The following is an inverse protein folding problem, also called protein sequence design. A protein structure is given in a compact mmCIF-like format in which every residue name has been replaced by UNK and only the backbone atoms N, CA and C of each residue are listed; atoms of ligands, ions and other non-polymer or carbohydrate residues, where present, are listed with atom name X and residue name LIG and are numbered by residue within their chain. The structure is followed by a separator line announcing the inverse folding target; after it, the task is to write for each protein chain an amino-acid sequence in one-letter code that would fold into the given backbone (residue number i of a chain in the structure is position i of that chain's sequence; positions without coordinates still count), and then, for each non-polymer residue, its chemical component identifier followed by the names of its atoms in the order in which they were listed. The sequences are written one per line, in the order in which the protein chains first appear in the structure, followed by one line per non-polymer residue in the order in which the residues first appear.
data_IF_889833890476
#
_entry.id   IF_889833890476
#
_cell.length_a   1.000
_cell.length_b   1.000
_cell.length_c   1.000
_cell.angle_alpha   90.00
_cell.angle_beta   90.00
_cell.angle_gamma   90.00
#
_symmetry.space_group_name_H-M   'P 1'
#
loop_
_entity.id
_entity.type
_entity.pdbx_description
1 polymer ?
#
# COMPACT_ATOMS: atom_id res chain seq x y z
N UNK A 1 3.47 -9.18 -9.52
CA UNK A 1 2.35 -8.12 -8.98
C UNK A 1 1.34 -8.92 -8.70
N UNK A 2 0.57 -8.28 -7.24
CA UNK A 2 -0.57 -9.38 -7.18
C UNK A 2 -1.45 -8.66 -7.71
N UNK A 3 -1.79 -8.55 -9.44
CA UNK A 3 -3.02 -8.17 -9.89
C UNK A 3 -3.72 -8.83 -9.97
N UNK A 4 -4.97 -9.15 -9.71
CA UNK A 4 -5.92 -10.13 -9.78
C UNK A 4 -7.02 -9.95 -11.21
N UNK A 5 -6.76 -8.55 -12.07
CA UNK A 5 -7.31 -8.42 -13.02
C UNK A 5 -6.27 -8.33 -14.21
N UNK A 6 -4.99 -8.51 -14.69
CA UNK A 6 -4.08 -8.72 -15.52
C UNK A 6 -2.99 -9.30 -15.27
N UNK A 7 -2.84 -9.83 -14.15
CA UNK A 7 -1.49 -10.90 -13.49
C UNK A 7 -1.99 -12.07 -14.17
N UNK A 8 -0.87 -12.74 -13.62
CA UNK A 8 -0.69 -14.13 -13.66
C UNK A 8 -1.69 -15.24 -13.22
N UNK A 9 -2.32 -14.90 -11.98
CA UNK A 9 -2.94 -15.33 -11.60
C UNK A 9 -4.32 -14.45 -11.03
N UNK A 10 -5.89 -14.43 -11.43
CA UNK A 10 -6.66 -13.93 -11.83
C UNK A 10 -7.90 -14.05 -10.73
N UNK A 11 -8.57 -13.16 -10.73
CA UNK A 11 -9.63 -13.27 -9.82
C UNK A 11 -10.47 -14.39 -9.99
N UNK A 12 -10.31 -15.36 -11.06
CA UNK A 12 -11.12 -16.62 -11.61
C UNK A 12 -10.41 -17.46 -10.80
N UNK A 13 -9.48 -17.23 -10.49
CA UNK A 13 -8.30 -18.43 -9.67
C UNK A 13 -8.50 -18.51 -8.38
N UNK A 14 -9.40 -19.55 -7.75
CA UNK A 14 -9.03 -19.20 -6.02
C UNK A 14 -8.24 -19.86 -5.42
N UNK A 15 -7.26 -19.94 -5.93
CA UNK A 15 -5.31 -19.85 -5.31
C UNK A 15 -4.74 -18.91 -5.76
N UNK A 16 -5.22 -18.08 -5.86
CA UNK A 16 -4.21 -16.20 -6.60
C UNK A 16 -3.24 -16.04 -5.71
N UNK A 17 -4.16 -15.74 -4.66
CA UNK A 17 -3.44 -15.31 -3.25
C UNK A 17 -2.10 -16.55 -3.14
N UNK A 18 -2.20 -17.38 -3.19
CA UNK A 18 -1.25 -18.54 -2.71
C UNK A 18 -0.47 -18.89 -3.47
N UNK A 19 -0.63 -18.33 -5.24
CA UNK A 19 0.08 -18.29 -6.11
C UNK A 19 1.00 -17.27 -5.62
N UNK A 20 0.41 -16.40 -5.98
CA UNK A 20 1.39 -15.38 -5.81
C UNK A 20 2.97 -15.26 -4.25
N UNK A 21 1.88 -15.98 -3.46
CA UNK A 21 2.97 -15.58 -2.41
C UNK A 21 3.62 -16.81 -2.49
N UNK A 22 3.65 -18.11 -2.85
CA UNK A 22 5.03 -19.01 -3.04
C UNK A 22 5.32 -18.30 -4.59
N UNK A 23 4.94 -17.80 -5.52
CA UNK A 23 6.11 -17.09 -6.21
C UNK A 23 7.40 -16.14 -5.41
N UNK A 24 6.57 -15.43 -4.31
CA UNK A 24 7.62 -14.73 -3.50
C UNK A 24 8.33 -15.45 -2.59
N UNK A 25 8.10 -16.75 -2.54
CA UNK A 25 8.51 -17.89 -1.18
C UNK A 25 9.95 -18.51 -2.06
N UNK A 26 9.43 -18.56 -3.87
CA UNK A 26 10.19 -19.69 -4.64
C UNK A 26 11.38 -18.18 -4.72
N UNK A 27 11.64 -16.98 -4.48
CA UNK A 27 12.46 -15.60 -4.87
C UNK A 27 12.77 -15.93 -3.35
N UNK A 28 12.86 -15.85 -2.52
CA UNK A 28 13.42 -16.11 -1.31
C UNK A 28 14.44 -17.03 -1.31
N UNK A 29 13.87 -18.61 -1.63
CA UNK A 29 14.46 -19.70 -0.97
C UNK A 29 15.58 -19.71 -2.51
N UNK A 30 15.32 -19.73 -3.34
CA UNK A 30 16.24 -19.12 -4.66
C UNK A 30 17.42 -18.11 -4.39
N UNK A 31 17.27 -17.12 -3.37
CA UNK A 31 18.41 -16.25 -2.68
C UNK A 31 19.19 -17.07 -1.59
N UNK A 32 18.04 -17.60 -0.90
CA UNK A 32 18.98 -18.47 0.21
C UNK A 32 19.86 -19.19 -0.02
N UNK A 33 19.47 -20.40 -1.42
CA UNK A 33 20.07 -21.07 -1.60
C UNK A 33 21.30 -21.29 -2.56
N UNK A 34 21.30 -19.86 -2.56
CA UNK A 34 22.62 -18.96 -3.04
C UNK A 34 23.18 -18.09 -2.22
N UNK A 35 23.19 -18.90 -0.97
CA UNK A 35 24.11 -17.98 0.33
C UNK A 35 23.90 -16.53 0.47
N UNK A 36 22.67 -16.37 0.17
CA UNK A 36 22.02 -14.70 0.17
C UNK A 36 21.11 -14.56 1.75
N UNK A 37 20.97 -13.91 2.09
CA UNK A 37 19.93 -13.37 3.22
C UNK A 37 19.39 -12.48 3.13
N UNK A 38 17.97 -12.60 3.42
CA UNK A 38 16.68 -11.59 3.27
C UNK A 38 16.89 -10.63 4.49
N UNK A 39 16.79 -9.20 3.77
CA UNK A 39 17.26 -8.07 4.90
C UNK A 39 15.80 -7.24 4.91
N UNK A 40 15.18 -6.79 3.99
CA UNK A 40 13.98 -6.27 3.98
C UNK A 40 13.01 -7.01 2.56
N UNK A 41 11.53 -6.52 2.58
CA UNK A 41 10.33 -6.85 1.76
C UNK A 41 10.49 -5.40 1.92
N UNK A 42 9.76 -4.42 0.88
CA UNK A 42 9.35 -3.17 0.53
C UNK A 42 8.11 -2.90 -0.32
N UNK A 43 6.81 -2.72 -0.21
CA UNK A 43 5.56 -2.87 -0.79
C UNK A 43 5.20 -1.67 -0.54
N UNK A 44 4.55 -0.94 -1.69
CA UNK A 44 3.13 -0.50 -1.50
C UNK A 44 2.07 -1.22 -0.95
N UNK A 45 1.22 -0.60 0.11
CA UNK A 45 0.28 -1.35 0.47
C UNK A 45 -1.18 -1.67 -0.24
N UNK A 46 -1.33 -0.23 -1.08
CA UNK A 46 -1.45 -0.11 -2.18
C UNK A 46 -1.04 0.40 -3.37
N UNK A 47 -0.98 -0.28 -4.51
CA UNK A 47 -0.09 -0.30 -5.70
C UNK A 47 -0.51 0.80 -6.33
N UNK A 48 -0.03 2.02 -6.27
CA UNK A 48 -0.38 3.35 -7.00
C UNK A 48 -0.17 3.25 -8.36
N UNK A 49 1.20 3.35 -8.96
CA UNK A 49 1.81 3.90 -10.18
C UNK A 49 1.40 2.57 -10.82
N UNK A 50 1.30 1.17 -10.48
CA UNK A 50 0.72 -0.05 -12.21
C UNK A 50 -0.78 0.22 -12.00
N UNK A 51 -1.49 1.01 -11.45
CA UNK A 51 -3.13 1.48 -11.56
C UNK A 51 -3.57 1.56 -10.83
N UNK A 52 -3.47 1.69 -9.18
CA UNK A 52 -4.12 1.84 -8.53
C UNK A 52 -4.96 0.45 -8.00
N UNK A 53 -3.69 -0.66 -8.07
CA UNK A 53 -4.10 -1.77 -7.75
C UNK A 53 -4.67 -2.23 -6.41
N UNK A 54 -5.18 -2.44 -5.88
CA UNK A 54 -5.59 -3.09 -4.15
C UNK A 54 -5.32 -4.77 -4.39
N UNK A 55 -3.97 -5.03 -3.69
CA UNK A 55 -3.91 -6.01 -3.14
C UNK A 55 -4.70 -7.00 -2.47
N UNK A 56 -4.57 -8.68 -3.31
CA UNK A 56 -5.69 -9.62 -2.76
C UNK A 56 -5.36 -9.56 -1.54
N UNK A 57 -6.81 -9.58 -0.92
CA UNK A 57 -6.97 -10.45 0.71
C UNK A 57 -5.94 -10.98 1.26
N UNK A 58 -5.20 -10.73 2.05
CA UNK A 58 -4.39 -11.63 2.93
C UNK A 58 -2.89 -11.35 2.13
N UNK A 59 -3.07 -10.72 1.19
CA UNK A 59 -1.48 -11.51 0.59
C UNK A 59 -0.31 -10.54 1.28
N UNK A 60 -0.69 -9.34 1.78
CA UNK A 60 0.50 -8.46 1.93
C UNK A 60 1.06 -9.23 3.61
N UNK A 61 -0.16 -9.60 4.41
CA UNK A 61 0.05 -10.56 5.61
C UNK A 61 0.69 -11.47 5.84
N UNK A 62 0.58 -12.30 4.67
CA UNK A 62 1.45 -13.52 4.33
C UNK A 62 2.49 -13.04 3.70
N UNK A 63 3.09 -12.35 3.52
CA UNK A 63 4.34 -11.81 2.95
C UNK A 63 4.68 -11.17 4.24
N UNK A 64 4.52 -10.77 5.10
CA UNK A 64 5.09 -10.30 5.98
C UNK A 64 5.06 -11.32 7.16
N UNK A 65 4.62 -12.54 7.22
CA UNK A 65 4.50 -13.35 8.23
C UNK A 65 5.82 -14.50 7.66
N UNK A 66 5.99 -14.32 6.14
CA UNK A 66 6.55 -15.06 5.56
C UNK A 66 8.45 -14.81 5.83
N UNK A 67 8.39 -13.21 5.36
CA UNK A 67 9.30 -12.26 5.20
C UNK A 67 10.43 -11.96 6.80
N UNK A 68 8.97 -12.44 8.14
CA UNK A 68 9.89 -12.27 9.06
C UNK A 68 10.52 -13.63 9.43
N UNK A 69 9.99 -14.47 9.01
CA UNK A 69 10.08 -15.83 9.50
C UNK A 69 11.52 -16.50 9.08
N UNK A 70 12.08 -15.42 8.07
CA UNK A 70 13.06 -15.65 6.91
C UNK A 70 14.40 -14.83 7.57
N UNK A 71 13.85 -13.54 8.56
CA UNK A 71 14.42 -12.56 9.91
C UNK A 71 14.97 -11.27 8.89
N UNK A 72 14.26 -11.23 7.58
CA UNK A 72 14.00 -9.90 6.98
C UNK A 72 13.12 -8.44 7.98
N UNK A 73 12.92 -7.49 7.35
CA UNK A 73 12.15 -6.42 7.91
C UNK A 73 11.16 -6.18 6.87
N UNK A 74 9.89 -5.92 7.02
CA UNK A 74 8.75 -5.41 6.33
C UNK A 74 8.81 -3.75 6.58
N UNK A 75 8.75 -3.52 5.20
CA UNK A 75 8.61 -1.75 5.03
C UNK A 75 7.13 -1.28 4.42
N UNK A 76 6.44 -0.67 4.46
CA UNK A 76 5.38 -0.01 3.80
C UNK A 76 6.18 1.27 3.17
N UNK A 77 5.40 0.93 2.07
CA UNK A 77 5.89 2.32 1.21
C UNK A 77 4.79 3.35 1.25
N UNK A 78 4.59 4.42 1.70
CA UNK A 78 3.10 5.28 2.44
C UNK A 78 3.13 6.57 1.23
N UNK A 79 4.12 6.55 0.55
CA UNK A 79 4.35 7.80 -0.08
C UNK A 79 3.19 8.24 -0.98
N UNK A 80 2.47 7.58 -1.17
CA UNK A 80 0.81 7.41 -2.48
C UNK A 80 -0.01 7.55 -1.35
N UNK A 81 -0.11 6.96 -0.42
CA UNK A 81 -0.98 6.28 0.11
C UNK A 81 -1.34 6.60 1.51
N UNK A 82 -0.80 7.40 2.45
CA UNK A 82 0.04 8.20 3.46
C UNK A 82 -1.03 8.99 4.03
N UNK A 83 -1.15 9.13 4.91
CA UNK A 83 -2.22 10.85 5.40
C UNK A 83 -3.66 10.88 5.13
N UNK A 84 -4.40 9.73 5.14
CA UNK A 84 -5.95 9.59 4.85
C UNK A 84 -6.42 9.36 3.31
N UNK A 85 -5.29 9.11 2.63
CA UNK A 85 -5.65 9.17 1.24
C UNK A 85 -6.44 7.89 1.23
N UNK A 86 -6.35 6.39 1.24
CA UNK A 86 -7.59 5.59 1.21
C UNK A 86 -8.86 6.01 2.28
N UNK A 87 -9.41 7.40 2.59
CA UNK A 87 -10.14 7.35 3.44
C UNK A 87 -10.33 6.80 4.49
N UNK A 88 -10.46 5.45 5.00
CA UNK A 88 -11.21 4.69 6.10
C UNK A 88 -9.96 4.75 6.98
N UNK A 89 -8.61 4.80 6.66
CA UNK A 89 -7.68 4.76 7.39
C UNK A 89 -6.41 6.17 7.26
N UNK A 90 -5.62 6.36 8.25
CA UNK A 90 -4.59 7.36 7.82
C UNK A 90 -3.86 6.74 7.05
N UNK A 91 -3.05 5.19 7.26
CA UNK A 91 -2.27 4.92 7.18
C UNK A 91 -2.82 3.81 6.05
N UNK A 92 -2.53 3.22 4.75
CA UNK A 92 -3.09 2.14 3.93
C UNK A 92 -2.99 1.17 4.29
N UNK A 93 -1.36 0.53 4.93
CA UNK A 93 -1.01 -0.47 5.58
C UNK A 93 -2.45 -0.65 6.66
N UNK A 94 -3.15 -0.28 7.31
CA UNK A 94 -4.11 -0.02 8.56
C UNK A 94 -5.18 -1.13 7.66
N UNK A 95 -5.27 -0.54 6.18
CA UNK A 95 -6.36 -1.18 5.71
C UNK A 95 -6.15 -2.88 4.77
N UNK A 96 -4.87 -2.78 5.14
CA UNK A 96 -4.52 -4.13 4.79
C UNK A 96 -4.24 -5.15 6.31
N UNK A 97 -4.88 -4.83 7.22
CA UNK A 97 -4.31 -5.03 8.34
C UNK A 97 -2.85 -5.49 8.52
N UNK A 98 -1.97 -4.90 8.01
CA UNK A 98 -0.76 -5.89 8.72
C UNK A 98 0.23 -4.63 9.68
N UNK A 99 1.07 -4.95 9.80
CA UNK A 99 1.62 -3.67 11.09
C UNK A 99 3.46 -3.68 10.21
N UNK A 100 3.60 -3.13 9.31
CA UNK A 100 5.53 -2.85 9.22
C UNK A 100 6.62 -2.80 10.35
N UNK A 101 7.56 -2.51 9.73
CA UNK A 101 8.52 -2.28 10.90
C UNK A 101 9.15 -1.04 10.57
N UNK A 102 9.20 -0.75 9.04
CA UNK A 102 9.39 1.02 8.55
C UNK A 102 8.37 1.07 7.60
N UNK A 103 8.18 2.37 8.15
CA UNK A 103 6.99 3.27 7.15
C UNK A 103 7.73 4.49 6.19
N UNK A 104 7.58 4.47 5.30
CA UNK A 104 8.15 5.82 4.48
C UNK A 104 6.99 6.54 3.77
N UNK A 105 7.19 7.76 4.25
CA UNK A 105 6.45 8.59 3.39
C UNK A 105 7.08 10.28 3.07
N UNK A 106 6.44 10.56 1.97
CA UNK A 106 6.76 11.69 1.17
C UNK A 106 5.75 12.56 0.77
N UNK A 107 5.60 13.12 -0.50
CA UNK A 107 4.30 13.55 -1.29
C UNK A 107 3.68 14.48 0.01
N UNK A 108 2.16 13.96 0.24
CA UNK A 108 1.30 14.55 1.03
C UNK A 108 1.89 15.38 2.13
N UNK A 109 2.79 14.41 3.14
CA UNK A 109 3.80 15.36 3.84
C UNK A 109 4.37 16.32 3.72
N UNK A 110 4.94 16.95 2.71
CA UNK A 110 5.41 18.25 2.18
C UNK A 110 4.33 19.26 1.63
N UNK A 111 3.45 18.51 1.44
CA UNK A 111 2.09 19.18 0.60
C UNK A 111 2.80 19.80 -0.74
N UNK A 112 4.20 19.81 -2.04
CA UNK A 112 4.51 20.00 -2.79
C UNK A 112 5.94 20.95 -2.29
N UNK A 113 6.30 20.75 -1.09
CA UNK A 113 7.28 21.77 -0.46
C UNK A 113 8.66 20.19 -0.47
N UNK A 114 9.59 20.24 -0.33
CA UNK A 114 10.67 18.56 -0.75
C UNK A 114 10.83 18.49 0.63
N UNK A 115 10.31 17.24 1.03
CA UNK A 115 9.92 16.55 2.14
C UNK A 115 9.79 15.15 2.59
N UNK A 116 10.41 14.22 3.45
CA UNK A 116 10.12 12.82 3.77
C UNK A 116 10.57 12.62 4.73
N UNK A 117 9.83 11.63 5.19
CA UNK A 117 10.09 10.57 6.64
C UNK A 117 10.34 9.33 6.39
N UNK A 118 11.25 8.95 7.31
CA UNK A 118 11.16 7.45 7.21
C UNK A 118 10.77 6.82 9.23
N UNK A 119 9.75 6.26 9.27
CA UNK A 119 8.97 6.03 10.88
C UNK A 119 9.45 4.57 10.91
N UNK A 120 9.98 4.41 12.22
CA UNK A 120 10.97 2.68 12.35
C UNK A 120 10.21 2.93 13.78
N UNK A 121 10.31 1.74 14.25
CA UNK A 121 10.97 1.51 16.05
C UNK A 121 12.36 2.00 16.51
N UNK A 122 11.96 2.21 17.96
CA UNK A 122 13.28 2.82 18.56
C UNK A 122 14.65 1.66 18.77
N UNK A 123 14.31 0.46 18.59
CA UNK A 123 15.35 -0.63 18.12
C UNK A 123 15.68 -0.51 17.07
N UNK A 124 15.23 -0.50 15.77
CA UNK A 124 15.89 -0.38 14.51
C UNK A 124 16.58 1.25 14.03
N UNK A 125 16.04 2.34 14.89
CA UNK A 125 16.64 3.62 14.83
C UNK A 125 17.84 3.60 15.54
N UNK A 126 17.96 3.02 16.79
CA UNK A 126 18.94 3.02 17.32
C UNK A 126 20.25 2.14 16.80
N UNK A 127 20.18 1.23 15.72
CA UNK A 127 20.84 0.72 14.60
C UNK A 127 22.08 2.15 13.66
N UNK A 128 21.42 3.02 13.72
CA UNK A 128 21.56 3.99 13.12
C UNK A 128 23.07 4.51 13.93
N UNK A 129 23.22 4.64 15.16
CA UNK A 129 23.87 5.25 16.26
C UNK A 129 23.85 6.56 15.73
N UNK A 130 25.33 7.37 15.83
CA UNK A 130 25.40 8.68 15.50
C UNK A 130 24.99 9.19 14.16
N UNK A 131 24.81 8.40 12.91
CA UNK A 131 24.49 8.97 11.93
C UNK A 131 22.53 9.28 11.71
N UNK A 132 21.97 9.10 13.00
CA UNK A 132 20.62 9.38 13.07
C UNK A 132 20.61 11.12 12.56
N UNK A 133 21.76 11.66 13.16
CA UNK A 133 22.04 13.02 12.72
C UNK A 133 21.76 13.48 11.82
N UNK A 134 22.14 13.22 10.52
CA UNK A 134 22.16 13.07 9.57
C UNK A 134 21.14 13.28 8.40
N UNK A 135 19.74 12.59 9.23
CA UNK A 135 18.42 12.70 8.82
C UNK A 135 17.54 13.62 9.64
N UNK A 136 18.23 14.52 10.44
CA UNK A 136 17.12 15.58 11.25
C UNK A 136 16.62 16.94 10.16
N UNK A 137 15.71 16.89 10.26
CA UNK A 137 14.47 18.07 9.44
C UNK A 137 15.00 19.25 9.90
N UNK A 138 14.66 20.63 9.10
CA UNK A 138 14.64 22.04 9.38
C UNK A 138 13.41 22.16 10.17
N UNK A 139 13.55 23.82 10.37
CA UNK A 139 12.78 23.99 11.23
C UNK A 139 11.61 24.64 10.22
N UNK A 140 11.99 24.85 8.99
CA UNK A 140 10.68 25.04 8.20
C UNK A 140 10.69 23.95 7.81
N UNK A 141 10.92 22.59 7.65
CA UNK A 141 10.09 20.99 7.24
C UNK A 141 9.24 20.90 8.18
N UNK A 142 9.64 21.07 9.65
CA UNK A 142 8.54 21.09 10.68
C UNK A 142 7.79 21.90 10.74
N UNK A 143 7.76 23.66 10.25
CA UNK A 143 6.24 24.29 9.97
C UNK A 143 5.22 23.98 8.79
N UNK A 144 6.35 23.50 7.92
CA UNK A 144 5.34 22.49 6.39
C UNK A 144 4.20 21.17 7.26
N UNK A 145 5.07 20.62 7.75
CA UNK A 145 4.65 18.94 8.24
C UNK A 145 3.62 19.94 8.78
N UNK A 146 3.42 20.47 10.14
CA UNK A 146 2.38 20.83 11.32
C UNK A 146 1.23 21.58 10.29
N UNK A 147 1.76 22.32 9.63
CA UNK A 147 0.57 23.14 9.00
C UNK A 147 -0.34 22.08 8.22
N UNK A 148 0.52 21.24 7.33
CA UNK A 148 -0.18 20.05 6.63
C UNK A 148 -1.09 19.36 7.79
N UNK A 149 -0.61 18.46 8.58
CA UNK A 149 -1.40 17.85 9.34
C UNK A 149 -2.44 18.27 10.32
N UNK A 150 -1.94 19.68 10.47
CA UNK A 150 -3.67 20.78 11.13
C UNK A 150 -4.54 20.68 9.90
N UNK A 151 -4.22 21.47 8.62
CA UNK A 151 -5.42 21.05 7.63
C UNK A 151 -5.73 19.86 7.43
N UNK A 152 -5.07 18.60 7.23
CA UNK A 152 -5.77 17.25 7.02
C UNK A 152 -6.57 16.94 8.06
N UNK A 153 -6.28 17.37 9.12
CA UNK A 153 -7.41 17.48 10.68
C UNK A 153 -8.67 18.31 10.58
N UNK A 154 -8.26 19.59 10.42
CA UNK A 154 -9.39 20.52 10.61
C UNK A 154 -10.54 20.62 9.86
N UNK A 155 -9.61 20.08 8.24
CA UNK A 155 -11.00 20.24 7.08
C UNK A 155 -11.37 18.79 6.82
N UNK A 156 -11.05 18.42 7.83
CA UNK A 156 -11.85 16.53 7.92
C UNK A 156 -11.54 15.78 6.47
N UNK A 157 -10.07 16.06 5.83
CA UNK A 157 -9.77 15.67 4.77
C UNK A 157 -9.95 14.21 4.26
N UNK A 158 -9.86 13.13 5.49
CA UNK A 158 -9.68 11.75 5.06
C UNK A 158 -11.36 11.54 5.12
N UNK A 159 -12.43 12.04 6.04
CA UNK A 159 -13.21 11.51 5.76
C UNK A 159 -13.99 12.61 4.26
N UNK A 160 -13.67 13.78 4.04
CA UNK A 160 -13.91 14.24 2.68
C UNK A 160 -13.29 13.16 1.40
N UNK A 161 -12.19 12.31 1.20
CA UNK A 161 -11.67 11.75 0.44
C UNK A 161 -12.42 10.43 0.49
N UNK A 162 -13.22 9.69 1.56
CA UNK A 162 -14.23 8.79 1.84
C UNK A 162 -15.26 9.20 0.75
N UNK A 163 -15.77 10.36 1.60
CA UNK A 163 -17.27 10.59 0.89
C UNK A 163 -17.38 11.17 -1.09
N UNK A 164 -15.92 11.91 -1.03
CA UNK A 164 -16.04 12.07 -2.79
C UNK A 164 -15.53 10.96 -3.43
N UNK A 165 -14.63 10.37 -3.16
CA UNK A 165 -14.11 9.00 -3.55
C UNK A 165 -15.60 8.37 -4.01
N UNK A 166 -16.03 8.27 -2.67
CA UNK A 166 -17.72 7.37 -3.04
C UNK A 166 -18.39 8.09 -4.37
N UNK A 167 -18.69 9.17 -3.90
CA UNK A 167 -19.13 9.42 -4.95
C UNK A 167 -18.14 9.51 -6.86
N UNK A 168 -17.19 9.55 -6.66
CA UNK A 168 -16.13 9.66 -8.13
C UNK A 168 -16.42 7.99 -8.55
N UNK A 169 -16.45 7.05 -7.33
CA UNK A 169 -16.64 5.60 -7.66
C UNK A 169 -18.12 5.08 -8.41
N UNK A 170 -19.32 5.47 -7.71
CA UNK A 170 -20.27 5.62 -8.03
C UNK A 170 -20.62 5.96 -9.68
N UNK A 171 -19.82 7.39 -10.05
CA UNK A 171 -20.42 8.21 -11.19
C UNK A 171 -19.07 6.86 -12.52
N UNK A 172 -18.12 6.10 -11.97
CA UNK A 172 -17.43 5.76 -13.13
C UNK A 172 -18.68 4.35 -12.98
N UNK A 173 -18.73 3.76 -12.02
CA UNK A 173 -19.60 2.49 -12.70
C UNK A 173 -20.58 2.78 -13.15
N UNK A 174 -21.46 4.15 -13.19
CA UNK A 174 -22.38 4.45 -14.35
C UNK A 174 -21.93 4.54 -15.61
N UNK A 175 -20.81 5.00 -15.70
CA UNK A 175 -19.93 5.19 -17.14
C UNK A 175 -19.80 3.85 -17.63
N UNK A 176 -19.07 2.38 -16.55
CA UNK A 176 -18.93 1.21 -16.91
C UNK A 176 -20.09 0.87 -18.11
N UNK A 177 -21.29 0.83 -17.38
CA UNK A 177 -22.36 0.57 -17.94
C UNK A 177 -22.47 1.03 -19.26
N UNK A 178 -22.42 2.27 -19.58
CA UNK A 178 -22.49 3.01 -20.71
C UNK A 178 -20.81 2.86 -22.07
N UNK A 179 -19.81 2.35 -21.69
CA UNK A 179 -18.59 2.55 -22.15
C UNK A 179 -18.08 0.37 -22.15
N UNK A 180 -18.53 -0.41 -23.23
CA UNK A 180 -18.05 -1.45 -23.13
C UNK A 180 -15.84 -1.28 -23.47
N UNK A 181 -15.50 -0.83 -23.48
CA UNK A 181 -14.08 -0.10 -23.38
C UNK A 181 -13.26 -0.08 -21.91
N UNK A 182 -14.77 0.14 -20.59
CA UNK A 182 -14.51 0.52 -19.14
C UNK A 182 -14.47 -0.71 -18.75
N UNK A 183 -13.45 -1.12 -18.13
CA UNK A 183 -13.83 -2.36 -16.94
C UNK A 183 -13.05 -1.75 -15.86
N UNK A 184 -14.12 -1.84 -14.87
CA UNK A 184 -13.61 -1.71 -13.47
C UNK A 184 -13.20 -2.95 -12.47
N UNK A 185 -12.28 -3.86 -12.40
CA UNK A 185 -12.20 -4.59 -11.82
C UNK A 185 -12.69 -4.24 -9.74
N UNK A 186 -14.07 -4.80 -9.98
CA UNK A 186 -14.76 -4.81 -8.31
C UNK A 186 -14.53 -5.35 -7.70
N UNK A 187 -13.33 -4.61 -6.13
CA UNK A 187 -13.21 -5.76 -5.18
C UNK A 187 -13.78 -5.09 -4.11
N UNK A 188 -15.35 -5.15 -4.09
CA UNK A 188 -16.26 -4.96 -3.04
C UNK A 188 -16.16 -5.35 -1.39
N UNK A 189 -15.37 -5.08 -0.85
CA UNK A 189 -15.08 -5.34 0.27
C UNK A 189 -14.72 -7.25 0.78
N UNK A 190 -14.40 -7.69 1.23
CA UNK A 190 -13.97 -9.72 1.78
C UNK A 190 -15.22 -9.47 1.47
N UNK A 191 -15.26 -10.55 0.45
CA UNK A 191 -16.70 -11.90 0.39
C UNK A 191 -17.76 -11.77 -0.52
N UNK A 192 -17.86 -10.27 -1.09
CA UNK A 192 -19.47 -9.88 -2.51
C UNK A 192 -18.19 -10.19 -3.39
N UNK A 193 -17.78 -10.85 -4.59
CA UNK A 193 -17.77 -10.72 -5.83
C UNK A 193 -18.89 -10.24 -6.74
N UNK A 194 -19.27 -9.68 -6.91
CA UNK A 194 -20.70 -8.52 -7.98
C UNK A 194 -20.61 -8.87 -9.09
N UNK A 195 -21.07 -10.12 -9.58
CA UNK A 195 -21.08 -10.05 -11.34
C UNK A 195 -20.30 -9.69 -11.86
N UNK A 196 -19.30 -10.11 -12.79
CA UNK A 196 -18.99 -9.42 -13.87
C UNK A 196 -20.01 -9.88 -14.89
N UNK A 197 -20.76 -8.12 -15.18
CA UNK A 197 -22.05 -8.49 -16.16
C UNK A 197 -21.17 -8.75 -17.59
N UNK A 198 -20.23 -9.49 -18.10
CA UNK A 198 -19.62 -9.86 -19.10
C UNK A 198 -19.63 -10.83 -19.39
N UNK A 199 -20.43 -12.27 -19.59
CA UNK A 199 -20.01 -13.30 -20.19
C UNK A 199 -18.71 -13.66 -20.87
N UNK A 200 -17.58 -14.22 -20.64
CA UNK A 200 -16.57 -14.46 -21.10
C UNK A 200 -16.74 -15.26 -22.37
N UNK A 201 -16.69 -14.69 -23.51
CA UNK A 201 -16.53 -15.52 -24.61
C UNK A 201 -15.04 -15.51 -25.29
#
# INVERSE_FOLDING_TARGET
MPDLYRGPYQSDDPLAVEKYVADAKDVINKARDGGRKLACFIAEPMLTVPGCIDPPSTWLQELYKMVRAFGGLCIADEVQTSLGRVGSHYWSFQAQDVKPDIVIIGKSLGNGYPMAAVVTSREIAALLGERIKEYQCTRMMDAVGCAVLNVLKQEHLMESATEVGTVLKNELMKLQIKHEHIELCMFLQPGECVDCAYPCT
#
